data_IF_445193678740
#
_entry.id   IF_445193678740
#
_cell.length_a   1.000
_cell.length_b   1.000
_cell.length_c   1.000
_cell.angle_alpha   90.00
_cell.angle_beta   90.00
_cell.angle_gamma   90.00
#
_symmetry.space_group_name_H-M   'P 1'
#
loop_
_entity.id
_entity.type
_entity.pdbx_description
1 polymer ?
#
# COMPACT_ATOMS: atom_id res chain seq x y z
N UNK A 1 32.55 8.00 26.80
CA UNK A 1 31.65 7.01 26.45
C UNK A 1 30.53 6.43 26.83
N UNK A 2 30.68 6.55 28.60
CA UNK A 2 29.14 6.42 28.94
C UNK A 2 28.28 7.74 29.42
N UNK A 3 29.54 9.05 29.46
CA UNK A 3 28.56 10.02 29.13
C UNK A 3 27.97 10.58 28.02
N UNK A 4 28.42 10.39 26.90
CA UNK A 4 27.42 10.26 25.43
C UNK A 4 26.31 9.44 25.27
N UNK A 5 27.09 8.19 25.28
CA UNK A 5 25.47 7.32 25.05
C UNK A 5 24.56 7.65 26.06
N UNK A 6 24.81 8.07 27.89
CA UNK A 6 23.46 8.27 28.49
C UNK A 6 23.40 9.91 28.42
N UNK A 7 23.65 10.37 27.04
CA UNK A 7 23.43 11.85 26.67
C UNK A 7 22.29 11.57 25.70
N UNK A 8 23.07 10.55 24.76
CA UNK A 8 21.68 9.79 23.20
C UNK A 8 20.21 9.29 24.29
N UNK A 9 20.86 8.22 25.26
CA UNK A 9 19.44 7.69 25.59
C UNK A 9 18.40 8.96 26.03
N UNK A 10 18.86 10.12 27.13
CA UNK A 10 18.03 10.99 27.61
C UNK A 10 17.57 11.66 26.42
N UNK A 11 18.39 12.66 25.36
CA UNK A 11 17.66 13.34 24.56
C UNK A 11 17.16 12.87 23.54
N UNK A 12 17.30 10.95 22.43
CA UNK A 12 16.32 10.50 22.28
C UNK A 12 15.57 9.53 22.21
N UNK A 13 15.69 9.17 23.39
CA UNK A 13 14.80 8.11 23.75
C UNK A 13 13.53 8.61 25.04
N UNK A 14 14.55 8.98 26.01
CA UNK A 14 13.41 9.50 27.24
C UNK A 14 12.51 10.71 27.02
N UNK A 15 12.92 11.74 26.63
CA UNK A 15 12.08 12.72 26.20
C UNK A 15 11.30 12.85 24.83
N UNK A 16 11.71 11.75 24.24
CA UNK A 16 10.13 11.36 23.32
C UNK A 16 9.33 10.55 23.74
N UNK A 17 9.97 9.93 24.51
CA UNK A 17 8.59 9.25 25.76
C UNK A 17 7.97 9.66 26.44
N UNK A 18 8.85 10.97 26.99
CA UNK A 18 7.68 12.05 28.00
C UNK A 18 7.02 12.31 26.62
N UNK A 19 6.98 13.01 25.44
CA UNK A 19 5.77 13.35 24.24
C UNK A 19 5.10 12.37 23.57
N UNK A 20 5.38 11.33 24.26
CA UNK A 20 4.27 10.08 24.01
C UNK A 20 5.09 9.23 22.48
N UNK A 21 5.93 9.74 21.92
CA UNK A 21 6.80 8.95 21.07
C UNK A 21 7.06 7.34 21.24
N UNK A 22 6.84 6.14 21.11
CA UNK A 22 7.19 5.17 21.42
C UNK A 22 8.43 4.57 20.49
N UNK A 23 8.54 5.10 19.44
CA UNK A 23 9.20 4.53 17.93
C UNK A 23 10.76 4.54 18.58
N UNK A 24 11.59 5.92 19.10
CA UNK A 24 12.81 5.03 19.57
C UNK A 24 13.45 4.59 20.01
N UNK A 25 12.39 4.26 21.22
CA UNK A 25 12.53 3.07 22.36
C UNK A 25 12.74 1.54 21.64
N UNK A 26 11.48 1.61 20.99
CA UNK A 26 11.09 0.37 20.19
C UNK A 26 12.37 -0.02 18.87
N UNK A 27 12.62 0.96 18.27
CA UNK A 27 13.77 0.76 17.81
C UNK A 27 14.81 0.38 18.57
N UNK A 28 15.50 1.32 19.27
CA UNK A 28 16.15 0.91 20.27
C UNK A 28 16.73 -0.58 20.94
N UNK A 29 15.70 -0.86 21.20
CA UNK A 29 15.33 -2.28 22.06
C UNK A 29 15.47 -3.28 20.56
N UNK A 30 14.89 -3.19 19.37
CA UNK A 30 14.99 -3.84 18.02
C UNK A 30 16.65 -3.98 17.69
N UNK A 31 17.54 -3.21 17.80
CA UNK A 31 18.79 -3.12 17.49
C UNK A 31 19.72 -3.79 18.05
N UNK A 32 19.11 -3.38 19.77
CA UNK A 32 19.85 -4.35 20.56
C UNK A 32 19.64 -6.21 20.52
N UNK A 33 18.40 -6.51 20.04
CA UNK A 33 18.20 -7.93 20.02
C UNK A 33 18.65 -8.44 18.95
N UNK A 34 19.91 -7.56 18.64
CA UNK A 34 20.30 -8.28 17.11
C UNK A 34 19.40 -8.92 16.30
N UNK A 35 17.97 -7.97 15.85
CA UNK A 35 17.36 -8.31 15.27
C UNK A 35 18.06 -8.01 13.49
N UNK A 36 19.03 -7.99 13.32
CA UNK A 36 19.61 -7.84 11.78
C UNK A 36 18.66 -8.46 10.74
N UNK A 37 17.29 -7.12 9.97
CA UNK A 37 17.16 -7.47 8.51
C UNK A 37 17.33 -8.13 7.80
N UNK A 38 18.93 -9.02 8.30
CA UNK A 38 19.35 -9.71 7.06
C UNK A 38 18.90 -10.92 6.95
N UNK A 39 18.36 -11.37 5.54
CA UNK A 39 17.73 -12.78 5.55
C UNK A 39 18.97 -13.50 5.36
N UNK A 40 19.21 -14.66 6.05
CA UNK A 40 20.39 -15.07 5.58
C UNK A 40 20.39 -16.67 4.80
N UNK A 41 19.42 -17.32 4.91
CA UNK A 41 18.72 -18.73 4.61
C UNK A 41 17.17 -18.49 4.42
N UNK A 42 16.88 -19.28 2.94
CA UNK A 42 15.14 -19.74 3.53
C UNK A 42 15.30 -20.90 2.50
N UNK A 43 13.79 -22.15 2.93
CA UNK A 43 14.16 -23.13 2.68
C UNK A 43 13.69 -23.09 0.57
N UNK A 44 13.88 -24.14 0.15
CA UNK A 44 14.34 -24.07 -0.97
C UNK A 44 15.63 -23.04 -1.85
N UNK A 45 16.19 -22.45 -1.68
CA UNK A 45 17.67 -22.09 -2.10
C UNK A 45 18.27 -23.04 -2.87
N UNK A 46 18.88 -22.52 -3.98
CA UNK A 46 20.25 -23.23 -5.02
C UNK A 46 21.49 -23.31 -3.95
N UNK A 47 21.42 -22.01 -3.02
CA UNK A 47 22.46 -21.28 -2.62
C UNK A 47 21.87 -20.54 -1.53
N UNK A 48 23.04 -20.17 -0.63
CA UNK A 48 22.52 -18.74 0.99
C UNK A 48 22.82 -17.47 -0.18
N UNK A 49 23.45 -17.30 -1.28
CA UNK A 49 23.57 -16.26 -2.08
C UNK A 49 22.27 -14.97 -1.94
N UNK A 50 22.45 -13.36 -2.03
CA UNK A 50 21.69 -12.91 -1.80
C UNK A 50 21.00 -12.79 -3.65
N UNK A 51 21.20 -13.30 -4.41
CA UNK A 51 20.37 -13.26 -5.55
C UNK A 51 19.47 -14.55 -5.17
N UNK A 52 20.11 -15.95 -5.03
CA UNK A 52 19.25 -17.50 -4.79
C UNK A 52 17.94 -16.95 -3.95
N UNK A 53 18.17 -16.05 -2.52
CA UNK A 53 17.11 -15.54 -1.89
C UNK A 53 16.36 -14.97 -2.52
N UNK A 54 16.95 -13.53 -3.10
CA UNK A 54 16.51 -13.16 -4.19
C UNK A 54 14.84 -13.48 -5.05
N UNK A 55 15.83 -14.06 -5.45
CA UNK A 55 14.76 -14.76 -6.61
C UNK A 55 13.70 -16.17 -5.88
N UNK A 56 14.33 -16.64 -4.55
CA UNK A 56 13.43 -17.83 -3.83
C UNK A 56 11.67 -16.73 -3.39
N UNK A 57 12.18 -15.60 -3.01
CA UNK A 57 10.97 -14.76 -2.72
C UNK A 57 10.43 -14.50 -3.70
N UNK A 58 11.06 -14.06 -5.05
CA UNK A 58 9.97 -13.31 -6.16
C UNK A 58 9.31 -14.48 -6.43
N UNK A 59 9.81 -16.06 -6.39
CA UNK A 59 9.14 -16.66 -6.89
C UNK A 59 7.61 -17.35 -5.71
N UNK A 60 8.13 -16.98 -4.35
CA UNK A 60 7.15 -17.18 -3.46
C UNK A 60 6.07 -16.22 -3.73
N UNK A 61 6.42 -14.87 -3.79
CA UNK A 61 5.62 -14.06 -3.97
C UNK A 61 4.58 -14.17 -5.27
N UNK A 62 5.21 -14.54 -6.17
CA UNK A 62 4.13 -14.75 -7.57
C UNK A 62 3.16 -16.02 -8.05
N UNK A 63 3.54 -16.89 -6.86
CA UNK A 63 3.16 -18.59 -6.27
C UNK A 63 1.80 -17.91 -6.31
N UNK A 64 1.61 -17.12 -5.19
CA UNK A 64 0.16 -16.58 -5.20
C UNK A 64 -1.02 -16.06 -5.60
N UNK A 65 -0.43 -15.24 -6.90
CA UNK A 65 -1.42 -14.37 -7.83
C UNK A 65 -2.23 -16.19 -8.40
N UNK A 66 -3.21 -14.90 -8.93
CA UNK A 66 -4.49 -16.10 -9.59
C UNK A 66 -4.98 -15.76 -10.48
N UNK A 67 -5.27 -16.61 -11.69
CA UNK A 67 -5.75 -16.65 -12.71
C UNK A 67 -7.17 -16.28 -12.28
N UNK A 68 -7.59 -15.41 -13.06
CA UNK A 68 -9.14 -15.14 -13.39
C UNK A 68 -9.71 -16.25 -13.40
N UNK A 69 -10.96 -16.43 -13.54
CA UNK A 69 -12.00 -17.53 -13.76
C UNK A 69 -13.05 -17.22 -15.15
N UNK A 70 -12.78 -16.22 -15.14
CA UNK A 70 -13.72 -15.36 -16.27
C UNK A 70 -15.03 -14.87 -15.46
N UNK A 71 -15.63 -15.39 -14.41
CA UNK A 71 -16.54 -15.14 -13.99
C UNK A 71 -17.03 -13.62 -13.45
N UNK A 72 -17.77 -13.15 -13.54
CA UNK A 72 -17.83 -11.80 -13.92
C UNK A 72 -19.15 -11.85 -12.28
N UNK A 73 -18.69 -10.58 -11.67
CA UNK A 73 -19.85 -10.72 -10.37
C UNK A 73 -21.29 -9.93 -10.81
N UNK A 74 -22.10 -10.43 -10.31
CA UNK A 74 -23.37 -9.60 -10.64
C UNK A 74 -23.63 -8.56 -10.12
N UNK A 75 -22.99 -7.20 -11.04
CA UNK A 75 -23.38 -5.96 -10.89
C UNK A 75 -24.64 -4.96 -11.29
N UNK A 76 -25.83 -5.64 -10.79
CA UNK A 76 -26.97 -5.96 -11.87
C UNK A 76 -28.09 -4.30 -11.43
N UNK A 77 -26.86 -3.29 -10.24
CA UNK A 77 -27.37 -2.12 -9.94
C UNK A 77 -26.14 -0.84 -9.75
N UNK A 78 -26.17 -0.67 -11.18
CA UNK A 78 -25.20 0.03 -11.53
C UNK A 78 -25.69 1.65 -10.85
N UNK A 79 -24.53 2.31 -10.32
CA UNK A 79 -24.78 3.80 -9.22
C UNK A 79 -25.26 4.69 -10.01
N UNK A 80 -26.50 5.31 -9.91
CA UNK A 80 -27.33 6.68 -10.79
C UNK A 80 -26.75 7.60 -10.69
N UNK A 81 -25.85 7.92 -9.48
CA UNK A 81 -24.38 8.75 -9.84
C UNK A 81 -23.55 8.49 -10.49
N UNK A 82 -22.84 9.11 -11.42
CA UNK A 82 -21.19 9.04 -11.89
C UNK A 82 -20.63 10.47 -11.22
N UNK A 83 -19.44 9.89 -10.96
CA UNK A 83 -18.28 10.71 -10.47
C UNK A 83 -18.35 11.91 -11.73
N UNK A 84 -17.57 12.57 -11.34
CA UNK A 84 -17.05 13.82 -12.24
C UNK A 84 -15.74 13.51 -13.08
N UNK A 85 -15.21 13.69 -13.82
CA UNK A 85 -13.35 13.44 -14.28
C UNK A 85 -12.69 13.90 -13.41
N UNK A 86 -11.71 13.61 -12.85
CA UNK A 86 -10.83 14.27 -12.23
C UNK A 86 -9.99 15.39 -13.07
N UNK A 87 -10.09 16.54 -12.39
CA UNK A 87 -9.13 17.64 -12.57
C UNK A 87 -8.28 18.19 -11.64
N UNK A 88 -6.92 17.91 -12.55
CA UNK A 88 -5.39 18.00 -11.63
C UNK A 88 -5.23 19.52 -10.94
N UNK A 89 -5.30 19.78 -9.85
CA UNK A 89 -5.06 21.24 -9.19
C UNK A 89 -3.44 20.76 -9.20
N UNK A 90 -2.51 21.96 -9.59
CA UNK A 90 -1.61 22.17 -9.33
C UNK A 90 -0.99 22.74 -8.34
N UNK A 91 -1.68 23.48 -7.34
CA UNK A 91 -1.75 24.11 -5.99
C UNK A 91 -1.65 22.52 -5.17
N UNK A 92 -2.30 21.75 -5.05
CA UNK A 92 -1.96 20.19 -4.69
C UNK A 92 -1.44 18.91 -5.15
N UNK A 93 -0.89 19.07 -5.82
CA UNK A 93 0.58 18.84 -6.42
C UNK A 93 1.77 19.19 -6.27
N UNK A 94 1.66 20.65 -5.91
CA UNK A 94 2.63 21.70 -4.90
C UNK A 94 3.26 21.08 -3.88
N UNK A 95 1.77 21.22 -2.80
CA UNK A 95 1.19 20.59 -1.20
C UNK A 95 2.11 19.27 -1.67
N UNK A 96 1.43 18.23 -2.08
CA UNK A 96 2.38 16.68 -1.96
C UNK A 96 3.38 16.40 -1.86
N UNK A 97 3.91 17.28 -3.01
CA UNK A 97 5.55 17.39 -3.30
C UNK A 97 6.24 17.50 -1.73
N UNK A 98 5.85 18.98 -1.07
CA UNK A 98 6.35 19.81 0.00
C UNK A 98 6.24 18.63 1.33
N UNK A 99 5.57 17.92 1.53
CA UNK A 99 4.71 17.33 2.16
C UNK A 99 5.43 15.39 2.06
N UNK A 100 6.78 15.05 1.01
CA UNK A 100 7.19 14.18 0.86
C UNK A 100 7.87 13.85 2.14
N UNK A 101 8.11 13.12 2.87
CA UNK A 101 8.91 12.22 3.71
C UNK A 101 10.45 11.93 2.78
N UNK A 102 11.34 12.75 3.03
CA UNK A 102 12.87 12.67 2.62
C UNK A 102 13.50 11.89 3.00
N UNK A 103 12.96 10.83 3.87
CA UNK A 103 13.83 9.49 4.80
C UNK A 103 13.38 8.66 3.74
N UNK A 104 12.41 8.71 2.94
CA UNK A 104 11.77 7.29 2.39
C UNK A 104 12.70 7.20 1.14
N UNK A 105 13.02 5.73 0.93
CA UNK A 105 13.26 5.20 -0.25
C UNK A 105 12.91 5.78 -1.94
N UNK A 106 13.64 5.56 -2.75
CA UNK A 106 13.11 6.10 -4.37
C UNK A 106 12.37 4.56 -4.85
N UNK A 107 11.74 4.89 -5.62
CA UNK A 107 11.39 3.98 -6.41
C UNK A 107 12.29 3.13 -7.46
N UNK A 108 11.61 2.66 -8.69
CA UNK A 108 12.38 1.49 -9.53
C UNK A 108 13.02 2.75 -10.40
N UNK A 109 12.54 3.96 -10.23
CA UNK A 109 12.94 4.81 -11.62
C UNK A 109 14.33 6.08 -11.00
N UNK A 110 14.58 5.71 -9.71
CA UNK A 110 15.61 6.21 -8.72
C UNK A 110 15.10 7.64 -7.54
N UNK A 111 14.45 8.37 -8.65
CA UNK A 111 13.44 9.36 -8.51
C UNK A 111 13.57 9.27 -6.48
N UNK A 112 14.81 10.36 -6.00
CA UNK A 112 14.53 10.42 -4.29
C UNK A 112 13.40 11.09 -3.42
N UNK A 113 12.70 11.10 -2.75
CA UNK A 113 11.74 11.70 -2.41
C UNK A 113 12.27 13.52 -1.89
N UNK A 114 13.22 13.22 -0.89
CA UNK A 114 14.54 14.47 -1.20
C UNK A 114 14.95 15.40 -2.08
N UNK A 115 14.93 15.06 -3.37
CA UNK A 115 15.04 15.28 -4.79
C UNK A 115 13.63 16.13 -5.25
N UNK A 116 12.65 15.28 -5.26
CA UNK A 116 11.49 16.11 -5.34
C UNK A 116 10.93 16.89 -4.71
N UNK A 117 11.05 16.84 -3.48
CA UNK A 117 10.45 17.93 -2.46
C UNK A 117 11.63 19.64 -2.73
N UNK A 118 12.61 19.06 -2.86
CA UNK A 118 14.11 20.48 -3.15
C UNK A 118 13.20 20.96 -4.41
N UNK A 119 13.30 19.69 -5.39
CA UNK A 119 12.83 20.36 -6.68
C UNK A 119 11.26 21.01 -7.00
N UNK A 120 10.80 20.60 -5.34
CA UNK A 120 8.70 21.05 -5.96
C UNK A 120 8.48 21.81 -6.69
N UNK A 121 8.91 23.30 -6.21
CA UNK A 121 8.56 24.90 -7.06
C UNK A 121 8.44 24.88 -8.62
N UNK A 122 9.93 23.98 -8.82
CA UNK A 122 10.08 23.87 -10.14
C UNK A 122 9.05 23.47 -11.25
N UNK A 123 8.70 21.71 -10.69
CA UNK A 123 8.59 21.20 -11.16
C UNK A 123 6.65 20.29 -10.83
N UNK A 124 6.31 21.40 -10.20
CA UNK A 124 4.94 20.70 -9.88
C UNK A 124 3.80 21.62 -11.28
N UNK A 125 4.10 22.29 -11.92
CA UNK A 125 3.26 22.80 -13.15
C UNK A 125 3.70 21.75 -14.32
N UNK A 126 4.77 21.46 -14.74
CA UNK A 126 4.96 20.03 -15.53
C UNK A 126 4.96 18.73 -15.26
N UNK A 127 4.51 18.67 -14.15
CA UNK A 127 3.64 17.23 -13.47
C UNK A 127 2.48 17.42 -13.60
N UNK A 128 1.82 18.52 -13.48
CA UNK A 128 0.62 18.55 -13.53
C UNK A 128 -0.19 18.57 -14.59
N UNK A 129 0.43 18.85 -15.69
CA UNK A 129 0.35 18.76 -16.95
C UNK A 129 0.38 17.41 -17.26
N UNK A 130 1.62 16.70 -16.87
CA UNK A 130 1.80 15.29 -17.10
C UNK A 130 1.12 14.33 -16.68
N UNK A 131 0.46 14.78 -15.44
CA UNK A 131 -0.87 14.34 -14.65
C UNK A 131 -1.81 14.08 -15.48
N UNK A 132 -2.16 15.16 -15.46
CA UNK A 132 -3.72 15.77 -16.25
C UNK A 132 -3.66 14.93 -17.88
N UNK A 133 -2.16 14.69 -18.80
CA UNK A 133 -2.21 14.12 -20.29
C UNK A 133 -2.71 12.87 -20.08
N UNK A 134 -1.95 11.67 -18.53
CA UNK A 134 -2.13 10.84 -18.60
C UNK A 134 -3.27 9.91 -18.31
N UNK A 135 -3.88 10.73 -17.31
CA UNK A 135 -5.19 10.40 -16.83
C UNK A 135 -6.49 10.46 -18.10
N UNK A 136 -6.31 11.86 -19.50
CA UNK A 136 -7.38 12.20 -19.94
C UNK A 136 -6.77 11.36 -21.31
N UNK A 137 -5.95 10.36 -21.24
CA UNK A 137 -5.57 9.72 -22.30
C UNK A 137 -5.28 8.00 -21.97
N UNK A 138 -5.66 7.76 -20.76
CA UNK A 138 -5.47 6.38 -20.00
C UNK A 138 -3.79 6.44 -20.16
N UNK A 139 -2.92 6.51 -20.69
CA UNK A 139 -1.74 6.39 -20.70
C UNK A 139 -0.70 6.29 -19.50
N UNK A 140 -0.39 5.50 -18.91
CA UNK A 140 0.73 4.93 -17.82
C UNK A 140 1.79 4.68 -18.02
N UNK A 141 2.57 5.86 -18.08
CA UNK A 141 4.55 5.27 -17.88
C UNK A 141 4.62 3.77 -17.48
N UNK A 142 5.45 3.36 -18.69
CA UNK A 142 6.14 2.03 -18.00
C UNK A 142 6.96 2.00 -16.32
N UNK A 143 7.67 3.40 -16.04
CA UNK A 143 8.05 3.23 -14.95
C UNK A 143 7.16 3.37 -13.57
N UNK A 144 5.95 3.61 -14.28
CA UNK A 144 4.69 3.66 -12.40
C UNK A 144 4.45 2.37 -12.48
N UNK A 145 4.65 1.48 -13.70
CA UNK A 145 3.97 0.00 -13.30
C UNK A 145 5.06 -0.71 -12.73
N UNK A 146 6.80 -0.32 -12.69
CA UNK A 146 7.43 -1.26 -12.08
C UNK A 146 7.55 -1.17 -10.58
N UNK A 147 7.91 -2.08 -9.80
CA UNK A 147 8.00 -1.95 -8.22
C UNK A 147 9.14 -2.54 -7.76
N UNK A 148 10.06 -1.62 -7.17
CA UNK A 148 10.93 -3.09 -6.30
C UNK A 148 10.66 -3.55 -5.18
N UNK A 149 10.12 -4.61 -4.81
CA UNK A 149 9.76 -5.41 -3.56
C UNK A 149 10.82 -5.89 -2.53
N UNK A 150 10.09 -4.90 -1.48
CA UNK A 150 11.15 -5.43 -0.21
C UNK A 150 10.29 -6.43 0.98
N UNK A 151 10.93 -7.59 0.94
CA UNK A 151 10.23 -8.51 1.81
C UNK A 151 10.30 -8.23 3.22
N UNK A 152 8.80 -8.21 3.94
CA UNK A 152 9.21 -7.85 5.48
C UNK A 152 8.10 -8.84 6.41
N UNK A 153 9.20 -8.96 6.99
CA UNK A 153 8.87 -10.82 7.98
C UNK A 153 7.65 -10.53 8.55
N UNK A 154 6.59 -11.21 8.86
CA UNK A 154 5.60 -11.09 9.33
C UNK A 154 5.28 -11.83 10.50
N UNK A 155 5.42 -13.24 10.63
CA UNK A 155 5.04 -14.37 11.30
C UNK A 155 5.71 -15.51 11.07
N UNK A 156 6.05 -16.80 11.70
CA UNK A 156 5.88 -18.23 11.75
C UNK A 156 7.68 -18.31 11.39
N UNK A 157 8.11 -19.20 10.48
CA UNK A 157 9.33 -19.32 10.16
C UNK A 157 9.93 -18.38 9.40
N UNK A 158 11.28 -18.05 9.80
CA UNK A 158 11.87 -16.58 8.64
C UNK A 158 12.52 -17.56 7.60
N UNK A 159 12.06 -19.04 7.29
CA UNK A 159 12.71 -19.59 6.14
C UNK A 159 11.89 -19.93 5.19
N UNK A 160 10.50 -19.85 5.29
CA UNK A 160 9.70 -19.52 4.67
C UNK A 160 9.15 -17.58 3.91
N UNK A 161 9.87 -17.77 2.54
CA UNK A 161 9.37 -16.82 1.43
C UNK A 161 7.24 -15.91 2.17
N UNK A 162 6.68 -17.09 2.19
CA UNK A 162 5.07 -17.06 2.31
C UNK A 162 4.88 -16.44 3.88
N UNK A 163 5.97 -15.87 4.53
CA UNK A 163 5.55 -15.69 5.98
C UNK A 163 6.25 -14.20 5.96
N UNK A 164 6.27 -13.91 5.04
CA UNK A 164 7.17 -12.22 4.70
C UNK A 164 5.76 -11.35 3.67
N UNK A 165 5.65 -10.05 3.96
CA UNK A 165 4.55 -9.19 3.55
C UNK A 165 5.86 -8.81 1.80
N UNK A 166 5.02 -8.47 0.58
CA UNK A 166 6.11 -7.86 -0.02
C UNK A 166 5.84 -6.73 0.20
N UNK A 167 6.08 -5.85 0.14
CA UNK A 167 7.03 -4.19 0.51
C UNK A 167 6.59 -3.36 -1.29
N UNK A 168 5.84 -3.11 -1.82
CA UNK A 168 6.38 -2.40 -2.87
C UNK A 168 6.44 -0.93 -2.79
N UNK A 169 7.86 -0.71 -3.21
CA UNK A 169 8.12 0.35 -3.61
C UNK A 169 8.53 0.74 -5.17
N UNK A 170 7.20 1.95 -5.61
CA UNK A 170 6.91 2.19 -6.72
C UNK A 170 7.33 3.36 -6.92
N UNK A 171 7.09 3.94 -8.13
CA UNK A 171 7.23 5.30 -8.44
C UNK A 171 6.80 6.58 -7.40
N UNK A 172 7.72 7.48 -6.80
CA UNK A 172 6.70 8.33 -5.91
C UNK A 172 6.29 9.16 -6.95
N UNK A 173 6.39 9.58 -8.06
CA UNK A 173 5.74 10.83 -8.82
C UNK A 173 4.52 9.60 -9.24
N UNK A 174 4.49 8.33 -9.32
CA UNK A 174 2.60 6.98 -9.85
C UNK A 174 2.05 8.16 -8.15
N UNK A 175 2.99 7.86 -7.03
CA UNK A 175 1.96 8.05 -6.04
C UNK A 175 1.36 8.74 -5.57
N UNK A 176 2.15 10.26 -6.14
CA UNK A 176 0.85 11.65 -5.75
C UNK A 176 -0.19 11.19 -7.16
N UNK A 177 0.37 11.03 -7.93
CA UNK A 177 -1.08 10.75 -9.15
C UNK A 177 -2.18 10.05 -8.40
N UNK A 178 -1.60 8.72 -7.65
CA UNK A 178 -2.55 7.91 -7.03
C UNK A 178 -3.03 8.05 -5.76
N UNK A 179 -2.64 9.13 -5.10
CA UNK A 179 -2.99 9.68 -3.93
C UNK A 179 -4.65 10.76 -4.10
N UNK A 180 -3.92 11.38 -5.73
CA UNK A 180 -5.24 12.66 -6.26
C UNK A 180 -6.29 11.29 -6.49
N UNK A 181 -6.31 10.00 -7.31
CA UNK A 181 -7.12 9.30 -7.55
C UNK A 181 -8.26 8.71 -6.19
N UNK A 182 -7.22 8.26 -5.45
CA UNK A 182 -8.13 8.10 -3.98
C UNK A 182 -8.54 8.57 -3.46
N UNK A 183 -8.12 9.78 -3.40
CA UNK A 183 -9.05 10.77 -2.74
C UNK A 183 -9.93 11.34 -3.11
N UNK A 184 -10.10 11.44 -4.70
CA UNK A 184 -11.40 11.46 -5.39
C UNK A 184 -12.74 10.37 -5.61
N UNK A 185 -11.79 8.89 -5.57
CA UNK A 185 -12.89 7.95 -5.56
C UNK A 185 -13.07 8.05 -4.29
N UNK A 186 -12.59 7.82 -3.24
CA UNK A 186 -12.84 7.86 -1.80
C UNK A 186 -13.81 9.23 -1.26
N UNK A 187 -13.70 10.07 -1.44
CA UNK A 187 -15.06 11.12 -1.44
C UNK A 187 -16.01 11.26 -2.13
N UNK A 188 -16.26 10.83 -3.14
CA UNK A 188 -17.48 10.38 -4.19
C UNK A 188 -18.01 9.10 -3.45
N UNK A 189 -17.52 7.73 -3.05
CA UNK A 189 -17.90 7.03 -2.56
C UNK A 189 -18.34 7.22 -1.33
N UNK A 190 -17.78 8.75 -0.17
CA UNK A 190 -18.59 8.58 1.28
C UNK A 190 -19.61 9.51 0.95
N UNK A 191 -19.54 10.19 -0.33
CA UNK A 191 -20.52 11.46 -0.29
C UNK A 191 -22.02 10.77 -0.76
N UNK A 192 -21.60 9.34 -1.60
CA UNK A 192 -22.98 9.19 -2.22
C UNK A 192 -23.44 7.95 -1.46
N UNK A 193 -22.88 7.52 0.16
CA UNK A 193 -23.49 6.75 0.51
C UNK A 193 -23.14 5.14 -0.04
N UNK A 194 -22.00 4.60 -0.64
CA UNK A 194 -21.79 3.37 -1.69
C UNK A 194 -21.17 2.43 -0.41
N UNK A 195 -20.17 2.88 0.36
CA UNK A 195 -19.60 2.17 1.31
C UNK A 195 -20.68 1.41 2.85
N UNK A 196 -20.81 0.54 2.67
CA UNK A 196 -21.50 -0.11 3.79
C UNK A 196 -20.90 0.65 4.98
N UNK A 197 -21.96 0.62 5.95
CA UNK A 197 -21.42 1.89 7.50
C UNK A 197 -20.90 0.64 8.40
N UNK A 198 -20.82 -0.32 7.83
CA UNK A 198 -20.05 -1.03 9.39
C UNK A 198 -18.63 -1.24 8.78
N UNK A 199 -18.32 -0.60 7.16
CA UNK A 199 -17.30 -1.09 7.00
C UNK A 199 -16.13 0.54 7.66
N UNK A 200 -15.37 -0.19 8.54
CA UNK A 200 -14.19 1.24 9.22
C UNK A 200 -12.84 1.25 8.18
N UNK A 201 -12.46 -0.15 7.63
CA UNK A 201 -11.13 -0.04 7.43
C UNK A 201 -11.40 0.29 6.14
N UNK A 202 -9.97 1.52 6.03
CA UNK A 202 -9.89 2.45 4.33
C UNK A 202 -11.00 3.64 4.53
N UNK A 203 -11.38 3.95 5.49
CA UNK A 203 -12.36 5.04 5.57
C UNK A 203 -11.85 6.01 6.34
N UNK A 204 -11.95 7.24 5.84
CA UNK A 204 -11.77 8.57 6.57
C UNK A 204 -12.46 8.60 7.57
N UNK A 205 -12.11 9.35 9.42
CA UNK A 205 -12.67 9.03 10.23
C UNK A 205 -13.47 7.52 10.61
N UNK A 206 -12.77 6.38 10.46
CA UNK A 206 -12.90 5.15 11.19
C UNK A 206 -11.83 4.67 11.15
N UNK A 207 -11.69 3.93 11.76
CA UNK A 207 -10.30 3.09 12.03
C UNK A 207 -10.75 1.65 13.32
N UNK A 208 -9.79 0.95 13.41
CA UNK A 208 -9.65 0.14 14.59
C UNK A 208 -10.72 0.22 15.81
N UNK A 209 -10.47 1.56 16.49
CA UNK A 209 -11.04 1.69 17.53
C UNK A 209 -12.26 2.35 17.68
N UNK A 210 -12.65 2.46 16.37
CA UNK A 210 -13.79 2.49 16.45
C UNK A 210 -14.92 1.40 16.19
N UNK A 211 -14.41 0.65 14.95
CA UNK A 211 -14.81 -1.00 15.02
C UNK A 211 -14.98 -1.63 16.39
N UNK A 212 -13.77 -1.65 16.98
CA UNK A 212 -13.86 -2.10 18.47
C UNK A 212 -14.58 -1.37 19.25
N UNK A 213 -15.26 -0.37 19.26
CA UNK A 213 -16.30 0.20 19.82
C UNK A 213 -17.70 -0.33 19.79
N UNK A 214 -17.95 -0.40 18.52
CA UNK A 214 -19.24 -0.85 17.75
C UNK A 214 -19.66 -2.04 18.12
N UNK A 215 -18.60 -2.76 17.98
CA UNK A 215 -18.27 -4.31 18.35
C UNK A 215 -19.05 -4.68 20.09
N UNK A 216 -17.95 -3.63 20.71
CA UNK A 216 -18.62 -4.19 22.28
C UNK A 216 -20.05 -3.30 22.32
N UNK A 217 -20.22 -2.08 22.17
CA UNK A 217 -21.59 -1.91 22.47
C UNK A 217 -22.96 -2.87 22.04
N UNK A 218 -22.47 -3.82 20.75
CA UNK A 218 -23.05 -4.90 20.09
C UNK A 218 -23.48 -5.44 20.98
N UNK A 219 -21.94 -6.38 21.96
CA UNK A 219 -22.14 -7.31 22.45
C UNK A 219 -22.78 -6.95 23.51
N UNK A 220 -22.60 -5.64 24.85
CA UNK A 220 -23.11 -5.21 25.56
C UNK A 220 -24.71 -5.42 25.43
N UNK A 221 -25.07 -4.98 24.36
CA UNK A 221 -26.75 -4.51 24.21
C UNK A 221 -27.49 -6.02 24.22
N UNK A 222 -26.55 -6.47 23.52
CA UNK A 222 -26.42 -8.42 23.52
C UNK A 222 -27.17 -9.26 24.98
N UNK A 223 -25.67 -8.66 25.79
CA UNK A 223 -25.97 -9.39 26.60
C UNK A 223 -26.92 -8.73 27.58
N UNK A 224 -27.35 -7.44 27.93
CA UNK A 224 -28.59 -6.88 28.79
C UNK A 224 -30.24 -7.08 28.18
N UNK A 225 -29.67 -7.55 26.94
CA UNK A 225 -31.31 -8.50 26.47
C UNK A 225 -31.44 -9.56 26.40
N UNK A 226 -29.89 -10.79 27.32
CA UNK A 226 -30.01 -11.72 27.61
C UNK A 226 -29.77 -12.46 26.17
N UNK A 227 -29.54 -12.05 24.63
CA UNK A 227 -29.90 -12.74 23.85
C UNK A 227 -28.49 -13.44 23.75
N UNK A 228 -28.03 -14.24 23.48
CA UNK A 228 -27.06 -15.80 23.09
C UNK A 228 -26.64 -15.34 21.61
N UNK A 229 -25.24 -14.57 21.53
CA UNK A 229 -24.55 -13.90 20.13
C UNK A 229 -23.39 -15.21 20.09
N UNK A 230 -23.54 -15.22 18.63
CA UNK A 230 -22.43 -16.27 18.33
C UNK A 230 -21.31 -15.30 17.48
N UNK A 231 -20.30 -15.59 17.74
CA UNK A 231 -18.79 -14.50 16.89
C UNK A 231 -18.95 -15.25 15.57
N UNK A 232 -18.70 -15.40 14.47
CA UNK A 232 -17.62 -15.45 13.68
C UNK A 232 -16.27 -14.49 12.94
N UNK A 233 -15.34 -14.83 13.09
CA UNK A 233 -14.28 -13.90 12.75
C UNK A 233 -13.81 -14.49 11.10
N UNK A 234 -13.80 -13.92 10.27
CA UNK A 234 -13.56 -14.01 8.63
C UNK A 234 -12.37 -13.24 8.13
N UNK A 235 -11.39 -13.91 7.43
CA UNK A 235 -9.75 -13.31 7.51
C UNK A 235 -9.95 -13.59 5.88
N UNK A 236 -9.34 -12.70 4.78
CA UNK A 236 -9.25 -12.97 3.87
C UNK A 236 -7.08 -13.20 3.54
N UNK A 237 -7.20 -14.41 3.00
CA UNK A 237 -5.91 -15.01 2.82
C UNK A 237 -5.07 -14.21 1.44
N UNK A 238 -3.77 -13.36 1.67
CA UNK A 238 -3.32 -12.71 1.12
C UNK A 238 -4.44 -11.56 -0.21
N UNK A 239 -5.46 -10.74 0.68
CA UNK A 239 -6.38 -10.25 -0.08
C UNK A 239 -5.66 -9.13 -1.16
N UNK A 240 -4.74 -8.72 -0.77
CA UNK A 240 -3.95 -7.47 -1.62
C UNK A 240 -3.56 -8.50 -2.86
N UNK A 241 -3.01 -9.66 -2.93
CA UNK A 241 -2.49 -10.32 -4.13
C UNK A 241 -3.03 -11.17 -5.03
N UNK A 242 -4.35 -11.40 -4.27
CA UNK A 242 -5.54 -11.93 -5.13
C UNK A 242 -6.42 -11.34 -5.89
N UNK A 243 -6.31 -10.14 -5.79
CA UNK A 243 -7.48 -9.18 -6.49
C UNK A 243 -7.57 -9.44 -8.14
N UNK A 244 -8.97 -9.45 -8.41
CA UNK A 244 -8.78 -9.90 -10.38
C UNK A 244 -9.00 -8.63 -10.62
N UNK A 245 -8.04 -8.46 -11.56
CA UNK A 245 -8.47 -7.09 -12.38
C UNK A 245 -9.63 -6.75 -12.90
N UNK A 246 -9.80 -7.50 -13.99
CA UNK A 246 -11.30 -7.26 -14.29
C UNK A 246 -12.33 -7.50 -13.57
N UNK A 247 -12.74 -7.99 -12.45
CA UNK A 247 -13.67 -8.08 -11.09
C UNK A 247 -13.69 -6.81 -10.71
N UNK A 248 -12.19 -6.21 -10.53
CA UNK A 248 -12.18 -4.86 -10.04
C UNK A 248 -12.53 -3.76 -10.62
N UNK A 249 -12.21 -3.42 -12.22
CA UNK A 249 -12.91 -2.91 -13.02
C UNK A 249 -14.31 -2.40 -13.23
N UNK A 250 -14.76 -3.68 -13.03
CA UNK A 250 -16.45 -4.21 -12.60
C UNK A 250 -16.87 -3.36 -12.07
N UNK A 251 -16.55 -3.44 -10.72
CA UNK A 251 -16.90 -3.08 -10.00
C UNK A 251 -16.78 -1.63 -9.54
N UNK A 252 -15.62 -0.95 -10.27
CA UNK A 252 -15.20 0.63 -10.35
C UNK A 252 -16.51 1.32 -11.05
N UNK A 253 -17.03 0.80 -12.21
CA UNK A 253 -18.24 0.94 -13.04
C UNK A 253 -19.41 1.12 -12.19
N UNK A 254 -19.66 0.30 -11.75
CA UNK A 254 -20.89 -0.38 -11.27
C UNK A 254 -20.96 0.73 -9.95
N UNK A 255 -19.69 1.20 -9.00
CA UNK A 255 -19.97 2.24 -8.07
C UNK A 255 -19.89 3.44 -8.77
N UNK A 256 -20.28 3.93 -10.21
CA UNK A 256 -20.26 5.04 -10.98
C UNK A 256 -19.14 5.46 -10.59
N UNK A 257 -17.61 5.23 -10.72
CA UNK A 257 -16.31 5.90 -11.21
C UNK A 257 -16.96 6.35 -12.80
N UNK A 258 -15.63 7.42 -13.14
CA UNK A 258 -16.00 7.89 -14.26
C UNK A 258 -15.12 6.88 -15.13
N UNK A 259 -15.61 6.80 -16.57
CA UNK A 259 -15.03 5.75 -17.12
C UNK A 259 -13.63 5.76 -17.43
N UNK A 260 -13.26 7.82 -17.72
CA UNK A 260 -12.04 7.97 -18.20
C UNK A 260 -10.98 7.45 -16.95
N UNK A 261 -11.39 7.81 -15.38
CA UNK A 261 -10.56 7.21 -14.09
C UNK A 261 -10.20 5.64 -14.01
N UNK A 262 -11.14 4.64 -14.35
CA UNK A 262 -11.19 3.24 -14.29
C UNK A 262 -10.32 2.89 -15.98
N UNK A 263 -10.41 3.62 -16.60
CA UNK A 263 -9.31 3.11 -18.13
C UNK A 263 -8.01 3.06 -17.60
N UNK A 264 -7.51 4.85 -16.55
CA UNK A 264 -6.51 4.99 -16.11
C UNK A 264 -6.05 3.57 -14.87
N UNK A 265 -6.90 3.48 -14.42
CA UNK A 265 -6.67 2.50 -13.14
C UNK A 265 -6.29 0.97 -13.71
N UNK A 266 -7.06 0.25 -14.77
CA UNK A 266 -6.95 -0.78 -15.97
C UNK A 266 -5.62 -0.22 -16.62
N UNK A 267 -5.25 0.76 -16.86
CA UNK A 267 -3.37 0.84 -17.44
C UNK A 267 -2.72 1.00 -16.67
N UNK A 268 -3.18 1.53 -15.27
CA UNK A 268 -1.96 1.16 -14.42
C UNK A 268 -1.85 -0.31 -13.36
N UNK A 269 -2.99 -1.25 -13.52
CA UNK A 269 -2.81 -2.58 -13.24
C UNK A 269 -2.22 -3.30 -14.56
N UNK A 270 -2.39 -2.97 -16.11
CA UNK A 270 -1.86 -3.50 -16.67
C UNK A 270 -0.44 -3.36 -17.11
N UNK A 271 0.20 -4.69 -17.33
CA UNK A 271 1.25 -5.29 -17.86
C UNK A 271 2.81 -4.36 -16.18
N UNK A 272 1.83 -4.74 -15.21
CA UNK A 272 3.07 -4.75 -14.25
C UNK A 272 4.39 -5.65 -14.07
N UNK A 273 5.46 -5.17 -13.65
CA UNK A 273 6.29 -5.93 -13.51
C UNK A 273 6.95 -5.64 -11.66
N UNK A 274 7.31 -6.84 -11.20
CA UNK A 274 7.55 -6.25 -10.05
C UNK A 274 9.20 -7.56 -10.17
N UNK A 275 10.51 -6.75 -9.45
CA UNK A 275 12.06 -7.36 -8.69
C UNK A 275 11.52 -7.34 -7.47
N UNK A 276 12.27 -8.25 -6.51
CA UNK A 276 12.76 -8.68 -5.11
C UNK A 276 13.88 -7.96 -4.87
N UNK A 277 14.00 -7.19 -4.17
CA UNK A 277 15.55 -6.65 -3.60
C UNK A 277 15.73 -7.05 -1.87
N UNK A 278 16.60 -7.80 -2.21
CA UNK A 278 17.72 -8.48 -0.85
C UNK A 278 18.89 -7.85 -0.77
N UNK A 279 19.21 -7.07 0.79
CA UNK A 279 20.62 -6.95 0.61
C UNK A 279 20.85 -6.06 -0.80
N UNK A 280 20.54 -5.20 -1.30
CA UNK A 280 20.82 -4.79 -2.58
C UNK A 280 20.88 -5.50 -3.47
N UNK A 281 20.55 -6.81 -4.00
CA UNK A 281 20.27 -7.68 -4.70
C UNK A 281 19.12 -7.46 -5.41
N UNK A 282 19.14 -7.61 -6.35
CA UNK A 282 17.56 -7.90 -7.14
C UNK A 282 17.45 -9.30 -7.85
N UNK A 283 16.20 -9.65 -7.92
CA UNK A 283 15.99 -10.90 -8.14
C UNK A 283 15.77 -10.50 -9.81
N UNK A 284 15.25 -11.11 -10.83
CA UNK A 284 14.74 -11.10 -12.19
C UNK A 284 13.65 -10.36 -12.06
N UNK A 285 12.97 -9.75 -13.02
CA UNK A 285 11.51 -9.38 -13.36
C UNK A 285 10.94 -10.29 -13.50
N UNK A 286 9.73 -9.83 -12.70
CA UNK A 286 8.32 -10.99 -12.70
C UNK A 286 7.15 -10.30 -13.17
N UNK A 287 6.15 -10.83 -14.32
CA UNK A 287 4.72 -10.03 -14.72
C UNK A 287 3.99 -10.21 -13.23
N UNK A 288 3.13 -9.21 -13.23
CA UNK A 288 1.97 -9.50 -11.83
C UNK A 288 0.77 -9.40 -12.94
N UNK A 289 0.08 -10.59 -12.33
CA UNK A 289 -0.93 -11.41 -12.98
C UNK A 289 -2.14 -10.93 -12.01
N UNK A 290 -2.20 -10.78 -10.68
CA UNK A 290 -3.19 -9.97 -10.09
C UNK A 290 -2.83 -9.63 -9.30
N UNK A 291 -3.80 -9.03 -8.23
CA UNK A 291 -3.59 -8.60 -6.96
C UNK A 291 -3.22 -6.93 -7.09
N UNK A 292 -3.00 -5.52 -6.37
CA UNK A 292 -2.85 -4.71 -6.22
C UNK A 292 -1.60 -4.36 -5.54
N UNK A 293 -0.38 -3.31 -5.59
CA UNK A 293 0.43 -3.23 -5.03
C UNK A 293 0.36 -2.66 -3.43
N UNK A 294 1.58 -3.67 -2.28
CA UNK A 294 1.34 -2.93 -0.92
C UNK A 294 1.96 -1.95 -0.59
N UNK A 295 0.78 -1.05 0.02
CA UNK A 295 2.12 -0.01 0.96
C UNK A 295 2.36 1.06 -0.32
N UNK A 296 1.40 1.48 -1.83
CA UNK A 296 1.55 2.51 -2.89
C UNK A 296 0.65 3.44 -2.27
N UNK A 297 -0.47 3.50 -1.70
CA UNK A 297 -1.07 4.41 -1.42
C UNK A 297 -2.07 4.07 -0.03
#
# INVERSE_FOLDING_TARGET
VNRDYNNFINRHICDKLESGDTKPLFKFIANRRGNSNTIKQLDGCADDSDQSIAERFADGFCSVFTVDDGSLPDCSQPSLQQNSPITINPKGILKQLKELDAKKGAGPDGLSPALLKFLSVYIYLPLSKLFQYSLDSGKVPQDWREANVVPLFKKGSRSDPLNYRPISLTSIISKILEHVIAHNINSFLESNGILADCQHGFRRHHGCETQLLTTITDFTNSYDLNIPTDVAVLDFQKAFDVVSHPKLILKLYSAGIHPITVEWIKGWLSNRILSVTVNGVKSQRRDVSSGVPQVSV
#
